data_IF_387329062132
#
_entry.id   IF_387329062132
#
_cell.length_a   1.000
_cell.length_b   1.000
_cell.length_c   1.000
_cell.angle_alpha   90.00
_cell.angle_beta   90.00
_cell.angle_gamma   90.00
#
_symmetry.space_group_name_H-M   'P 1'
#
loop_
_entity.id
_entity.type
_entity.pdbx_description
1 polymer ?
#
# COMPACT_ATOMS: atom_id res chain seq x y z
N UNK A 1 19.35 -35.06 -10.90
CA UNK A 1 19.15 -33.86 -12.03
C UNK A 1 19.10 -32.74 -11.06
N UNK A 2 20.09 -32.03 -10.99
CA UNK A 2 20.55 -30.77 -10.98
C UNK A 2 19.13 -29.87 -11.35
N UNK A 3 18.39 -29.22 -10.04
CA UNK A 3 16.73 -28.17 -10.44
C UNK A 3 18.06 -26.88 -10.66
N UNK A 4 17.26 -26.08 -11.85
CA UNK A 4 18.50 -25.23 -12.40
C UNK A 4 18.50 -24.02 -11.66
N UNK A 5 19.58 -23.75 -11.35
CA UNK A 5 19.52 -22.46 -10.57
C UNK A 5 19.33 -21.16 -10.73
N UNK A 6 18.43 -21.09 -11.76
CA UNK A 6 17.28 -20.05 -12.25
C UNK A 6 16.03 -19.73 -11.35
N UNK A 7 15.67 -20.64 -10.36
CA UNK A 7 14.49 -20.63 -10.04
C UNK A 7 14.53 -19.63 -8.93
N UNK A 8 15.75 -19.11 -8.13
CA UNK A 8 16.01 -18.77 -6.69
C UNK A 8 15.39 -17.29 -6.61
N UNK A 9 15.56 -16.09 -7.76
CA UNK A 9 15.64 -15.30 -8.37
C UNK A 9 14.45 -14.85 -9.28
N UNK A 10 13.60 -13.92 -8.86
CA UNK A 10 12.60 -13.74 -9.93
C UNK A 10 12.75 -11.92 -9.34
N UNK A 11 11.76 -11.34 -10.69
CA UNK A 11 12.29 -10.14 -11.06
C UNK A 11 10.51 -9.45 -11.16
N UNK A 12 9.98 -8.82 -10.18
CA UNK A 12 8.38 -8.52 -10.54
C UNK A 12 8.60 -6.84 -10.90
N UNK A 13 7.31 -6.55 -11.37
CA UNK A 13 7.23 -4.91 -11.76
C UNK A 13 6.31 -4.51 -10.41
N UNK A 14 6.29 -3.49 -9.85
CA UNK A 14 5.32 -2.31 -8.83
C UNK A 14 3.98 -3.41 -8.71
N UNK A 15 3.62 -2.84 -10.30
CA UNK A 15 2.17 -3.30 -10.10
C UNK A 15 1.66 -5.13 -10.30
N UNK A 16 2.41 -5.89 -10.44
CA UNK A 16 2.88 -7.65 -10.05
C UNK A 16 2.76 -7.36 -8.41
N UNK A 17 3.32 -6.67 -7.68
CA UNK A 17 3.88 -6.65 -6.44
C UNK A 17 2.25 -6.23 -5.90
N UNK A 18 1.83 -5.25 -6.48
CA UNK A 18 0.49 -4.57 -5.75
C UNK A 18 -0.57 -5.24 -6.10
N UNK A 19 -0.33 -5.95 -6.82
CA UNK A 19 -1.89 -6.82 -7.58
C UNK A 19 -1.86 -8.27 -6.72
N UNK A 20 -1.16 -8.66 -5.59
CA UNK A 20 -0.99 -9.53 -4.65
C UNK A 20 -1.97 -8.82 -3.38
N UNK A 21 -2.12 -7.60 -3.23
CA UNK A 21 -3.73 -7.34 -2.73
C UNK A 21 -4.54 -6.58 -3.62
N UNK A 22 -4.51 -5.65 -4.64
CA UNK A 22 -4.81 -4.84 -5.69
C UNK A 22 -4.95 -6.03 -6.60
N UNK A 23 -6.37 -6.78 -7.09
CA UNK A 23 -6.10 -7.36 -7.71
C UNK A 23 -6.17 -6.95 -9.44
N UNK A 24 -7.21 -5.45 -9.86
CA UNK A 24 -6.87 -4.67 -10.74
C UNK A 24 -5.37 -3.59 -11.33
N UNK A 25 -4.36 -4.36 -10.36
CA UNK A 25 -3.18 -3.51 -10.35
C UNK A 25 -2.52 -3.47 -11.68
N UNK A 26 -2.85 -4.88 -12.34
CA UNK A 26 -2.17 -5.69 -13.59
C UNK A 26 -3.34 -6.15 -14.35
N UNK A 27 -3.02 -6.60 -15.27
CA UNK A 27 -3.80 -7.04 -16.48
C UNK A 27 -2.78 -8.22 -16.95
N UNK A 28 -1.58 -8.64 -16.59
CA UNK A 28 -0.93 -9.29 -16.92
C UNK A 28 -0.90 -10.74 -16.16
N UNK A 29 -1.09 -12.06 -17.33
CA UNK A 29 -0.91 -13.02 -15.96
C UNK A 29 0.25 -13.42 -14.78
N UNK A 30 0.01 -13.21 -13.48
CA UNK A 30 1.31 -13.60 -12.72
C UNK A 30 1.84 -14.90 -11.96
N UNK A 31 3.30 -14.86 -12.80
CA UNK A 31 3.75 -16.26 -12.29
C UNK A 31 4.14 -16.60 -10.82
N UNK A 32 3.91 -15.42 -10.13
CA UNK A 32 3.67 -15.06 -8.69
C UNK A 32 2.92 -14.79 -7.75
N UNK A 33 1.76 -15.33 -7.41
CA UNK A 33 0.87 -14.67 -6.79
C UNK A 33 1.17 -14.65 -5.08
N UNK A 34 1.47 -14.25 -4.11
CA UNK A 34 1.58 -14.07 -2.96
C UNK A 34 0.96 -13.98 -2.17
N UNK A 35 0.32 -14.57 -1.01
CA UNK A 35 -0.60 -14.48 0.03
C UNK A 35 0.09 -13.89 1.15
N UNK A 36 -0.37 -12.91 1.88
CA UNK A 36 -0.74 -12.74 3.13
C UNK A 36 -0.30 -13.36 4.15
N UNK A 37 0.37 -14.23 4.95
CA UNK A 37 0.17 -14.91 6.54
C UNK A 37 -1.11 -14.40 7.48
N UNK A 38 -1.60 -15.15 7.53
CA UNK A 38 -3.41 -14.78 8.33
C UNK A 38 -2.95 -13.92 10.32
N UNK A 39 -1.29 -14.55 10.57
CA UNK A 39 -0.73 -14.02 11.32
C UNK A 39 0.11 -12.87 11.27
N UNK A 40 -1.08 -11.68 10.83
CA UNK A 40 -0.60 -10.28 10.30
C UNK A 40 -0.61 -9.60 11.96
N UNK A 41 -0.11 -8.93 12.10
CA UNK A 41 0.03 -7.62 12.88
C UNK A 41 -0.47 -6.57 11.95
N UNK A 42 -1.54 -6.08 12.62
CA UNK A 42 -2.31 -4.35 11.73
C UNK A 42 -1.16 -3.78 11.23
N UNK A 43 -1.35 -2.89 10.33
CA UNK A 43 -0.68 -2.14 9.39
C UNK A 43 0.01 -1.20 10.20
N UNK A 44 1.45 -1.87 10.94
CA UNK A 44 2.42 -1.01 12.00
C UNK A 44 3.26 0.15 11.43
N UNK A 45 3.24 0.13 9.63
CA UNK A 45 4.28 1.13 9.19
C UNK A 45 3.52 2.84 9.63
N UNK A 46 4.12 3.69 10.12
CA UNK A 46 3.47 4.87 9.93
C UNK A 46 4.17 5.52 8.71
N UNK A 47 2.98 6.28 8.42
CA UNK A 47 2.57 7.38 7.07
C UNK A 47 3.85 7.90 6.55
N UNK A 48 5.22 8.60 7.83
CA UNK A 48 6.30 9.09 6.79
C UNK A 48 6.98 7.77 6.18
N UNK A 49 7.13 6.28 7.20
CA UNK A 49 7.97 5.76 6.32
C UNK A 49 7.18 4.84 4.82
N UNK A 50 5.75 5.37 4.64
CA UNK A 50 5.05 5.17 3.53
C UNK A 50 5.47 5.67 1.99
N UNK A 51 5.17 7.23 2.91
CA UNK A 51 5.72 8.16 2.08
C UNK A 51 7.66 8.18 1.60
N UNK A 52 8.25 8.24 2.54
CA UNK A 52 9.74 7.76 2.33
C UNK A 52 9.80 6.45 1.46
N UNK A 53 9.13 5.49 1.24
CA UNK A 53 9.25 4.40 0.54
C UNK A 53 8.49 4.83 -0.85
N UNK A 54 7.54 5.30 -1.52
CA UNK A 54 7.36 5.77 -2.12
C UNK A 54 8.08 6.92 -2.72
N UNK A 55 8.57 8.01 -2.29
CA UNK A 55 9.73 8.87 -2.48
C UNK A 55 11.21 8.01 -3.38
N UNK A 56 11.29 6.91 -2.52
CA UNK A 56 12.83 6.12 -3.27
C UNK A 56 12.27 5.47 -3.71
N UNK A 57 10.91 5.01 -4.25
CA UNK A 57 10.59 4.60 -5.94
C UNK A 57 10.38 4.88 -6.85
N UNK A 58 10.05 6.34 -6.76
CA UNK A 58 10.08 7.30 -7.26
C UNK A 58 11.22 7.88 -8.28
N UNK A 59 12.48 7.87 -7.05
CA UNK A 59 13.67 7.81 -7.52
C UNK A 59 14.74 6.92 -7.83
N UNK A 60 13.94 5.50 -7.68
CA UNK A 60 14.79 4.52 -8.50
C UNK A 60 15.63 3.66 -7.31
N UNK A 61 15.61 4.13 -6.06
CA UNK A 61 16.59 3.61 -4.92
C UNK A 61 16.06 2.15 -4.91
N UNK A 62 17.26 1.73 -4.33
CA UNK A 62 16.60 0.00 -3.77
C UNK A 62 15.91 0.21 -2.70
N UNK A 63 14.51 -0.53 -2.74
CA UNK A 63 13.80 -1.07 -1.46
C UNK A 63 14.00 -2.68 -0.72
N UNK A 64 14.91 -2.97 -1.13
CA UNK A 64 15.28 -4.21 -0.74
C UNK A 64 14.51 -5.53 -1.55
N UNK A 65 14.52 -6.60 -1.30
CA UNK A 65 14.05 -7.66 -1.75
C UNK A 65 12.62 -8.25 -0.94
N UNK A 66 11.52 -8.82 -1.81
CA UNK A 66 10.58 -9.74 -1.36
C UNK A 66 11.34 -11.22 -1.15
N UNK A 67 10.49 -11.76 0.00
CA UNK A 67 11.16 -13.06 0.11
C UNK A 67 9.80 -14.13 0.26
N UNK A 68 9.65 -15.07 -0.57
CA UNK A 68 8.59 -15.74 -0.91
C UNK A 68 8.58 -17.67 -0.73
N UNK A 69 7.85 -18.18 -0.89
CA UNK A 69 7.93 -19.53 -0.50
C UNK A 69 6.62 -20.25 -1.13
N UNK A 70 7.04 -20.93 -1.81
CA UNK A 70 5.97 -22.29 -2.93
C UNK A 70 4.46 -22.67 -2.08
N UNK A 71 3.46 -22.73 -2.87
CA UNK A 71 2.62 -23.22 -2.31
C UNK A 71 3.09 -24.95 -2.42
N UNK A 72 3.48 -25.54 -1.32
CA UNK A 72 3.60 -27.12 -1.46
C UNK A 72 2.09 -27.80 -1.65
N UNK A 73 1.90 -28.39 -2.55
CA UNK A 73 1.00 -28.70 -2.77
C UNK A 73 -0.27 -29.82 -1.75
N UNK A 74 -1.00 -28.41 -0.85
CA UNK A 74 -1.87 -29.54 0.20
C UNK A 74 -1.19 -29.72 1.27
N UNK A 75 0.31 -29.43 1.73
CA UNK A 75 1.00 -29.88 2.93
C UNK A 75 2.20 -28.87 3.22
N UNK A 76 1.57 -27.86 4.08
CA UNK A 76 2.19 -27.32 4.71
C UNK A 76 1.78 -27.86 5.97
N UNK A 77 3.05 -28.20 7.15
CA UNK A 77 2.69 -29.50 7.87
C UNK A 77 1.92 -29.38 9.12
N UNK A 78 1.33 -27.84 9.04
CA UNK A 78 0.48 -27.53 10.38
C UNK A 78 -1.01 -27.09 9.60
N UNK A 79 -2.11 -27.54 10.18
CA UNK A 79 -3.45 -27.47 9.45
C UNK A 79 -3.67 -25.92 10.32
N UNK A 80 -3.19 -25.53 10.86
CA UNK A 80 -3.46 -23.91 11.28
C UNK A 80 -2.86 -22.85 10.98
N UNK A 81 -1.83 -22.71 10.07
CA UNK A 81 -2.03 -21.75 9.64
C UNK A 81 -2.86 -21.37 8.63
N UNK A 82 -3.77 -20.99 8.56
CA UNK A 82 -4.68 -20.22 7.90
C UNK A 82 -4.39 -19.06 7.39
N UNK A 83 -4.06 -18.90 6.19
CA UNK A 83 -3.44 -17.43 5.54
C UNK A 83 -4.78 -17.27 4.91
N UNK A 84 -4.72 -16.00 5.19
CA UNK A 84 -5.82 -14.88 4.62
C UNK A 84 -6.27 -14.73 3.26
N UNK A 85 -6.92 -15.88 3.03
CA UNK A 85 -7.98 -16.36 1.50
C UNK A 85 -8.66 -14.63 1.69
N UNK A 86 -8.12 -14.03 0.73
CA UNK A 86 -9.27 -13.02 0.24
C UNK A 86 -10.46 -13.79 -0.27
N UNK A 87 -11.52 -13.05 0.12
CA UNK A 87 -12.48 -13.72 -0.50
C UNK A 87 -12.73 -13.35 -2.35
N UNK A 88 -11.84 -13.11 -2.59
CA UNK A 88 -11.68 -12.76 -4.32
C UNK A 88 -11.14 -13.82 -4.71
N UNK A 89 -11.36 -15.36 -4.60
CA UNK A 89 -11.73 -16.23 -5.50
C UNK A 89 -10.31 -16.44 -6.10
N UNK A 90 -9.77 -16.14 -6.17
CA UNK A 90 -7.62 -16.01 -6.96
C UNK A 90 -7.19 -17.15 -5.98
N UNK A 91 -6.69 -17.71 -6.67
CA UNK A 91 -5.73 -18.44 -6.35
C UNK A 91 -4.20 -18.33 -6.13
N UNK A 92 -3.51 -18.52 -5.19
CA UNK A 92 -2.33 -18.17 -4.74
C UNK A 92 -1.45 -19.14 -4.77
N UNK A 93 -0.04 -18.91 -4.87
CA UNK A 93 0.70 -19.55 -5.68
C UNK A 93 2.06 -19.62 -4.34
N UNK A 94 1.76 -18.94 -3.99
CA UNK A 94 3.22 -18.55 -2.69
C UNK A 94 2.61 -17.79 -1.36
N UNK A 95 3.71 -18.08 -0.53
CA UNK A 95 3.63 -17.20 0.77
C UNK A 95 4.29 -16.12 0.87
N UNK A 96 3.77 -14.91 1.22
CA UNK A 96 5.08 -13.90 1.33
C UNK A 96 5.68 -13.95 2.75
N UNK A 97 7.18 -14.38 3.21
CA UNK A 97 7.90 -14.60 4.31
C UNK A 97 8.22 -13.40 5.19
N UNK A 98 8.96 -12.14 3.81
CA UNK A 98 9.53 -11.11 4.32
C UNK A 98 8.55 -9.88 3.02
N UNK A 99 8.71 -8.71 3.49
CA UNK A 99 8.42 -7.86 2.80
C UNK A 99 6.96 -7.45 2.88
N UNK A 100 6.07 -8.01 3.73
CA UNK A 100 4.57 -7.62 3.94
C UNK A 100 4.11 -5.93 3.82
N UNK A 101 5.19 -5.54 4.84
CA UNK A 101 4.84 -3.92 4.92
C UNK A 101 4.83 -3.34 3.52
N UNK A 102 5.71 -3.46 3.15
CA UNK A 102 6.52 -2.79 1.88
C UNK A 102 5.30 -3.19 1.06
N UNK A 103 4.90 -4.17 0.60
CA UNK A 103 3.94 -4.82 -0.31
C UNK A 103 2.70 -4.03 -0.33
N UNK A 104 2.08 -4.35 1.52
CA UNK A 104 0.40 -3.10 1.34
C UNK A 104 1.13 -1.83 1.15
N UNK A 105 2.73 -1.24 1.76
CA UNK A 105 2.58 0.11 1.16
C UNK A 105 2.43 0.46 -0.32
N UNK A 106 3.49 -0.54 -1.13
CA UNK A 106 2.98 -0.40 -2.84
C UNK A 106 1.89 -0.40 -2.80
N UNK A 107 0.53 -1.76 -2.40
CA UNK A 107 -0.28 -1.62 -2.97
C UNK A 107 -1.32 -0.63 -2.57
N UNK A 108 -0.80 0.17 -1.81
CA UNK A 108 -1.51 1.78 -1.52
C UNK A 108 -2.00 2.73 -2.84
N UNK A 109 -1.13 2.98 -3.57
CA UNK A 109 -0.57 3.71 -4.52
C UNK A 109 -1.58 2.88 -5.92
N UNK A 110 -2.14 1.93 -5.84
CA UNK A 110 -3.01 1.50 -6.59
C UNK A 110 -4.57 1.42 -6.58
N UNK A 111 -5.01 1.58 -5.02
CA UNK A 111 -6.13 2.34 -4.31
C UNK A 111 -6.80 3.06 -4.82
N UNK A 112 -8.09 2.91 -5.54
CA UNK A 112 -8.34 4.30 -6.46
C UNK A 112 -9.58 4.72 -4.94
N UNK A 113 -9.55 6.06 -4.61
CA UNK A 113 -10.22 6.76 -3.28
C UNK A 113 -11.40 6.80 -3.77
N UNK A 114 -12.01 6.50 -4.16
CA UNK A 114 -13.54 6.64 -4.91
C UNK A 114 -13.92 4.84 -4.52
N UNK A 115 -13.41 4.11 -4.64
CA UNK A 115 -13.91 3.03 -4.05
C UNK A 115 -14.67 2.62 -2.47
N UNK A 116 -15.56 2.12 -2.64
CA UNK A 116 -16.74 2.14 -0.71
C UNK A 116 -15.81 1.53 0.09
N UNK A 117 -14.97 0.41 -0.17
CA UNK A 117 -14.17 -0.06 0.66
C UNK A 117 -13.07 0.43 1.16
N UNK A 118 -12.30 1.62 0.60
CA UNK A 118 -11.23 1.97 1.35
C UNK A 118 -10.64 2.15 2.25
N UNK A 119 -9.83 2.05 2.76
CA UNK A 119 -9.54 1.90 4.54
C UNK A 119 -8.33 3.18 4.72
N UNK A 120 -7.26 3.43 3.40
CA UNK A 120 -6.59 4.18 3.18
C UNK A 120 -6.17 4.25 1.72
N UNK A 121 -5.92 5.32 1.31
CA UNK A 121 -5.36 6.30 0.35
C UNK A 121 -4.17 7.33 0.20
N UNK A 122 -3.40 7.09 -1.10
CA UNK A 122 -2.02 7.25 -1.05
C UNK A 122 -2.53 8.42 -2.21
N UNK A 123 -1.43 9.51 -1.61
CA UNK A 123 -1.82 10.94 -2.67
C UNK A 123 -0.45 11.59 -2.86
N UNK A 124 -0.21 12.30 -3.87
CA UNK A 124 1.04 12.84 -4.29
C UNK A 124 0.58 14.18 -4.58
N UNK A 125 1.46 14.91 -3.36
CA UNK A 125 1.14 16.17 -3.64
C UNK A 125 2.56 17.30 -4.92
N UNK A 126 1.50 17.85 -5.80
CA UNK A 126 2.16 18.38 -6.99
C UNK A 126 3.63 19.56 -6.18
N UNK A 127 3.01 20.35 -5.17
CA UNK A 127 4.38 21.43 -4.88
C UNK A 127 4.65 20.72 -3.96
N UNK A 128 6.70 20.86 -4.85
CA UNK A 128 7.45 20.70 -3.88
C UNK A 128 7.85 21.26 -3.14
N UNK A 129 7.00 22.36 -2.54
CA UNK A 129 7.94 23.53 -1.87
C UNK A 129 7.49 22.57 -0.26
N UNK A 130 6.32 21.32 -0.01
CA UNK A 130 6.30 20.91 1.16
C UNK A 130 7.76 19.83 1.26
N UNK A 131 8.54 19.75 0.52
CA UNK A 131 9.24 18.74 0.73
C UNK A 131 10.57 18.74 1.43
N UNK A 132 10.94 20.23 1.10
CA UNK A 132 12.43 20.60 1.38
C UNK A 132 12.34 20.60 2.75
N UNK A 133 11.68 19.97 4.25
CA UNK A 133 12.50 19.93 4.89
C UNK A 133 12.93 18.80 5.05
N UNK A 134 12.56 17.67 4.32
CA UNK A 134 13.04 16.04 4.70
C UNK A 134 13.77 15.23 3.87
N UNK A 135 14.51 16.27 2.36
CA UNK A 135 15.05 15.42 1.68
C UNK A 135 14.38 15.05 0.66
N UNK A 136 13.11 14.67 0.62
CA UNK A 136 12.24 13.72 -0.31
C UNK A 136 11.87 15.04 -1.31
N UNK A 137 12.06 14.50 -2.52
CA UNK A 137 12.00 14.98 -3.96
C UNK A 137 10.87 15.21 -4.34
N UNK A 138 9.80 13.81 -3.70
CA UNK A 138 8.30 13.70 -4.12
C UNK A 138 7.64 13.54 -2.89
N UNK A 139 6.84 14.52 -2.86
CA UNK A 139 5.88 14.68 -1.52
C UNK A 139 4.81 13.83 -1.63
N UNK A 140 4.91 12.34 -0.96
CA UNK A 140 3.51 12.22 -1.01
C UNK A 140 2.56 11.89 0.60
N UNK A 141 1.86 11.15 0.80
CA UNK A 141 0.27 11.73 1.50
C UNK A 141 -0.67 10.73 1.88
N UNK A 142 -0.65 10.40 2.86
CA UNK A 142 -1.71 9.48 3.23
C UNK A 142 -3.13 9.62 3.99
N UNK A 143 -4.05 9.03 3.65
CA UNK A 143 -5.55 9.43 4.80
C UNK A 143 -5.75 8.16 4.69
N UNK A 144 -6.42 8.30 5.82
CA UNK A 144 -6.99 6.12 6.64
C UNK A 144 -8.07 6.73 7.15
N UNK A 145 -9.73 5.41 7.66
CA UNK A 145 -10.25 6.21 8.77
C UNK A 145 -10.07 6.74 9.98
N UNK A 146 -8.69 6.81 10.56
CA UNK A 146 -8.28 7.34 11.40
C UNK A 146 -8.14 8.64 11.11
N UNK A 147 -7.22 9.03 10.00
CA UNK A 147 -6.98 10.61 9.92
C UNK A 147 -7.24 10.02 8.41
N UNK A 148 -8.68 11.07 8.27
CA UNK A 148 -9.70 11.10 6.72
C UNK A 148 -8.97 12.58 6.19
N UNK A 149 -8.34 13.22 6.58
CA UNK A 149 -7.99 14.59 6.07
C UNK A 149 -6.39 14.49 6.18
N UNK A 150 -5.59 13.50 6.41
CA UNK A 150 -3.89 12.63 6.90
C UNK A 150 -3.56 13.61 7.54
N UNK A 151 -2.21 13.91 7.73
CA UNK A 151 -1.27 14.29 8.64
C UNK A 151 -0.65 15.28 8.36
N UNK A 152 0.12 16.30 9.20
CA UNK A 152 0.60 17.49 9.10
C UNK A 152 1.68 17.86 8.02
N UNK A 153 1.91 18.85 7.07
CA UNK A 153 2.53 19.02 6.01
C UNK A 153 3.72 18.73 6.51
N UNK A 154 3.96 19.57 7.55
CA UNK A 154 5.89 19.88 7.93
C UNK A 154 6.47 18.42 8.56
N UNK A 155 5.82 17.71 9.30
CA UNK A 155 5.80 16.10 9.41
C UNK A 155 5.21 15.43 9.44
N UNK A 156 5.24 14.54 8.58
CA UNK A 156 4.26 12.98 8.35
C UNK A 156 3.54 12.03 9.64
N UNK A 157 4.89 12.49 10.82
CA UNK A 157 4.74 11.97 11.90
C UNK A 157 3.32 12.74 12.87
N UNK A 158 3.53 13.51 13.08
CA UNK A 158 2.69 14.62 13.42
C UNK A 158 0.97 14.56 13.06
N UNK A 159 0.34 14.53 14.33
CA UNK A 159 -1.29 14.33 13.08
C UNK A 159 -1.68 15.94 13.15
N UNK A 160 -2.66 16.11 11.87
CA UNK A 160 -2.76 17.43 11.72
C UNK A 160 -3.70 17.99 12.73
N UNK A 161 -3.17 19.58 12.77
CA UNK A 161 -3.77 20.49 14.10
C UNK A 161 -5.19 20.07 14.44
N UNK A 162 -6.16 20.14 15.55
CA UNK A 162 -6.85 19.90 15.94
C UNK A 162 -8.15 20.94 15.37
N UNK A 163 -7.29 22.39 15.28
CA UNK A 163 -7.78 23.31 14.20
C UNK A 163 -8.21 22.93 12.83
N UNK A 164 -7.55 22.41 11.99
CA UNK A 164 -7.39 22.26 10.61
C UNK A 164 -8.36 20.72 10.47
N UNK A 165 -8.41 20.00 12.18
CA UNK A 165 -9.48 18.50 11.52
C UNK A 165 -10.73 19.33 11.67
N UNK A 166 -11.19 19.93 12.49
CA UNK A 166 -12.52 21.38 12.84
C UNK A 166 -12.49 21.79 11.22
N UNK A 167 -12.00 22.54 11.11
CA UNK A 167 -12.01 23.07 9.58
C UNK A 167 -12.62 22.50 8.39
N UNK A 168 -11.60 21.60 8.40
CA UNK A 168 -11.77 19.68 7.13
C UNK A 168 -12.85 19.39 8.22
N UNK A 169 -13.66 19.32 9.01
CA UNK A 169 -15.10 19.15 9.37
C UNK A 169 -16.36 19.37 8.83
N UNK A 170 -16.22 20.47 9.08
CA UNK A 170 -17.45 21.67 9.27
C UNK A 170 -17.36 22.07 7.03
N UNK A 171 -15.85 22.09 7.05
CA UNK A 171 -16.47 21.94 4.70
C UNK A 171 -16.63 20.89 4.44
N UNK A 172 -16.51 19.72 5.07
CA UNK A 172 -17.34 18.61 4.40
C UNK A 172 -18.70 18.52 4.58
N UNK A 173 -19.38 18.66 6.26
CA UNK A 173 -20.72 19.22 6.45
C UNK A 173 -21.23 20.06 5.60
N UNK A 174 -20.63 21.52 4.96
CA UNK A 174 -21.32 21.93 4.14
C UNK A 174 -21.04 21.59 2.86
N UNK A 175 -20.62 20.67 2.62
CA UNK A 175 -20.81 19.98 1.24
C UNK A 175 -21.54 18.82 1.05
N UNK A 176 -22.09 18.16 2.33
CA UNK A 176 -22.55 17.00 2.10
C UNK A 176 -23.62 17.25 1.36
N UNK A 177 -24.43 16.42 0.68
CA UNK A 177 -25.78 16.03 -0.48
C UNK A 177 -26.51 15.58 -0.17
N UNK A 178 -26.56 14.70 1.28
CA UNK A 178 -27.30 13.96 1.71
C UNK A 178 -27.32 14.01 3.24
N UNK A 179 -28.63 13.47 4.15
CA UNK A 179 -29.10 13.26 5.07
C UNK A 179 -28.14 12.29 5.78
N UNK A 180 -27.53 10.82 5.33
CA UNK A 180 -26.55 10.70 6.37
C UNK A 180 -25.44 10.68 6.32
N UNK A 181 -24.65 11.51 5.63
CA UNK A 181 -23.45 12.68 5.69
C UNK A 181 -23.69 13.19 6.46
N UNK A 182 -24.57 14.34 6.67
CA UNK A 182 -25.03 15.12 8.02
C UNK A 182 -25.35 14.89 9.06
N UNK A 183 -25.71 13.11 9.31
CA UNK A 183 -25.48 12.49 10.79
C UNK A 183 -23.96 12.31 11.01
N UNK A 184 -23.16 12.70 10.63
CA UNK A 184 -21.69 12.06 10.69
C UNK A 184 -21.12 13.22 11.36
N UNK A 185 -21.11 12.57 13.16
CA UNK A 185 -20.56 13.52 13.90
C UNK A 185 -18.90 13.36 14.63
N UNK A 186 -18.43 12.30 14.27
CA UNK A 186 -16.84 12.04 14.60
C UNK A 186 -16.36 12.26 13.39
N UNK A 187 -14.80 12.18 13.45
CA UNK A 187 -13.91 11.98 12.14
C UNK A 187 -13.91 10.66 11.46
N UNK A 188 -13.70 9.54 12.42
CA UNK A 188 -13.89 8.69 12.33
C UNK A 188 -14.83 7.82 11.55
N UNK A 189 -15.69 8.14 11.43
CA UNK A 189 -16.95 8.01 10.45
C UNK A 189 -17.00 8.47 9.00
N UNK A 190 -16.07 9.25 8.67
CA UNK A 190 -15.93 9.95 7.56
C UNK A 190 -15.54 9.11 6.87
N UNK A 191 -16.71 9.10 5.62
CA UNK A 191 -16.01 8.15 4.24
C UNK A 191 -15.05 8.88 3.25
N UNK A 192 -13.67 7.76 3.25
CA UNK A 192 -12.35 8.43 2.77
C UNK A 192 -12.63 8.44 1.18
N UNK A 193 -13.97 7.88 0.47
CA UNK A 193 -14.19 8.29 -0.65
C UNK A 193 -14.37 10.13 -0.55
N UNK A 194 -14.93 11.21 0.24
CA UNK A 194 -15.19 12.11 -0.27
C UNK A 194 -13.95 13.19 1.17
N UNK A 195 -12.73 12.60 0.97
CA UNK A 195 -11.78 12.88 2.07
C UNK A 195 -10.24 13.16 1.30
N UNK A 196 -9.14 13.95 1.41
CA UNK A 196 -8.22 14.42 1.13
C UNK A 196 -7.49 14.95 1.76
N UNK A 197 -6.30 14.64 1.73
CA UNK A 197 -4.52 15.53 2.16
C UNK A 197 -5.27 16.83 2.67
N UNK A 198 -5.82 17.22 3.78
CA UNK A 198 -6.32 18.62 3.90
C UNK A 198 -4.87 19.51 4.15
N UNK A 199 -3.75 19.21 4.44
CA UNK A 199 -2.21 20.11 4.60
C UNK A 199 -1.68 20.32 3.31
N UNK A 200 -2.63 19.70 2.00
CA UNK A 200 -1.45 19.45 0.98
C UNK A 200 -2.20 20.92 0.13
N UNK A 201 -1.15 20.89 -0.99
CA UNK A 201 -1.46 22.15 -1.69
C UNK A 201 -1.94 21.81 -3.39
N UNK A 202 -1.47 20.52 -3.97
CA UNK A 202 -2.21 20.28 -4.92
C UNK A 202 -2.35 18.36 -4.91
N UNK A 203 -2.74 18.29 -4.11
CA UNK A 203 -3.13 16.73 -3.97
C UNK A 203 -3.60 16.05 -5.13
N UNK A 204 -2.94 15.27 -5.67
CA UNK A 204 -3.59 13.99 -6.60
C UNK A 204 -3.19 12.89 -6.20
N UNK A 205 -4.35 11.66 -6.40
CA UNK A 205 -4.32 10.23 -6.06
C UNK A 205 -3.61 9.77 -6.74
N UNK A 206 -2.60 8.67 -6.19
CA UNK A 206 -1.33 8.10 -7.02
C UNK A 206 -1.85 6.67 -8.00
N UNK A 207 -3.27 6.61 -7.27
CA UNK A 207 -3.73 5.70 -8.31
C UNK A 207 -4.51 6.26 -9.76
N UNK A 208 -4.45 7.00 -9.78
CA UNK A 208 -4.90 8.09 -10.67
C UNK A 208 -3.86 8.92 -12.48
N UNK A 209 -2.55 8.47 -11.56
CA UNK A 209 -1.26 8.78 -12.12
C UNK A 209 -0.84 7.31 -13.34
N UNK A 210 -1.58 6.01 -12.39
CA UNK A 210 -0.80 4.93 -13.26
C UNK A 210 -1.86 5.06 -14.11
N UNK A 211 -1.23 4.78 -16.28
CA UNK A 211 -1.67 4.44 -16.96
C UNK A 211 -2.14 5.82 -17.59
N UNK A 212 -2.12 6.87 -16.98
CA UNK A 212 -2.46 8.30 -17.52
C UNK A 212 -1.14 8.82 -18.49
N UNK A 213 -1.22 8.85 -19.86
CA UNK A 213 0.15 9.31 -20.50
C UNK A 213 -0.41 11.08 -20.28
N UNK A 214 -1.17 11.65 -20.46
CA UNK A 214 -1.36 13.22 -20.47
C UNK A 214 -1.83 13.80 -19.38
N UNK A 215 -1.54 14.82 -18.81
CA UNK A 215 -1.78 15.73 -17.57
C UNK A 215 -3.73 15.64 -17.97
N UNK A 216 -4.15 15.74 -19.25
CA UNK A 216 -5.51 15.62 -19.66
C UNK A 216 -6.49 14.06 -18.85
N UNK A 217 -5.94 13.10 -18.98
CA UNK A 217 -6.47 11.75 -18.90
C UNK A 217 -6.02 11.74 -16.92
N UNK A 218 -5.40 12.49 -16.30
CA UNK A 218 -5.42 13.06 -14.92
C UNK A 218 -6.68 13.44 -14.18
N UNK A 219 -6.52 14.83 -15.18
CA UNK A 219 -7.67 15.77 -14.55
C UNK A 219 -9.24 15.23 -14.85
N UNK A 220 -9.19 14.79 -16.21
CA UNK A 220 -10.74 13.65 -16.33
C UNK A 220 -11.05 12.42 -14.97
N UNK A 221 -10.00 11.73 -14.46
CA UNK A 221 -10.34 10.91 -13.24
C UNK A 221 -10.78 12.27 -11.97
N UNK A 222 -9.60 13.07 -11.88
CA UNK A 222 -9.71 13.77 -11.17
C UNK A 222 -11.29 14.52 -10.76
N UNK A 223 -11.98 14.74 -12.21
CA UNK A 223 -13.45 14.99 -12.17
C UNK A 223 -14.51 13.66 -11.62
N UNK A 224 -14.20 13.00 -11.65
CA UNK A 224 -14.86 12.33 -11.22
C UNK A 224 -15.30 11.72 -9.77
N UNK A 225 -14.23 12.73 -9.12
CA UNK A 225 -13.79 12.47 -7.46
C UNK A 225 -15.23 12.92 -6.65
N UNK A 226 -16.13 12.15 -5.85
CA UNK A 226 -17.49 12.66 -5.31
C UNK A 226 -17.31 14.44 -5.23
N UNK A 227 -16.53 14.83 -4.31
CA UNK A 227 -16.52 15.97 -3.57
C UNK A 227 -15.99 17.40 -5.05
N UNK A 228 -15.81 16.83 -6.08
CA UNK A 228 -15.19 17.57 -7.35
C UNK A 228 -16.25 18.73 -7.65
N UNK A 229 -17.31 18.47 -7.98
CA UNK A 229 -18.49 19.33 -8.49
C UNK A 229 -19.49 19.32 -7.65
N UNK A 230 -18.98 19.22 -5.82
CA UNK A 230 -19.94 19.51 -4.93
C UNK A 230 -19.89 21.56 -4.54
N UNK A 231 -21.13 21.61 -3.67
CA UNK A 231 -21.24 23.17 -3.57
C UNK A 231 -19.87 24.08 -2.84
N UNK A 232 -18.83 22.85 -2.31
CA UNK A 232 -17.93 23.42 -1.54
C UNK A 232 -16.63 22.60 -1.61
N UNK A 233 -16.29 22.53 -3.11
CA UNK A 233 -15.14 22.06 -3.22
C UNK A 233 -14.01 22.52 -2.69
N UNK A 234 -12.37 21.19 -2.98
CA UNK A 234 -11.75 21.53 -2.47
C UNK A 234 -10.77 22.87 -2.57
N UNK A 235 -10.01 23.32 -1.49
CA UNK A 235 -9.97 24.96 -1.70
C UNK A 235 -8.74 24.96 -3.29
N UNK A 236 -7.42 24.10 -3.06
CA UNK A 236 -6.63 23.35 -4.68
C UNK A 236 -7.62 23.61 -5.81
N UNK A 237 -8.56 22.79 -5.72
CA UNK A 237 -9.58 22.42 -7.02
C UNK A 237 -9.21 23.69 -8.25
N UNK A 238 -9.55 25.06 -7.63
CA UNK A 238 -9.34 25.74 -8.58
C UNK A 238 -8.09 26.50 -9.69
N UNK A 239 -6.91 26.11 -8.97
CA UNK A 239 -5.39 26.13 -8.79
C UNK A 239 -4.77 25.18 -9.81
N UNK A 240 -5.65 23.41 -9.83
CA UNK A 240 -5.73 22.36 -10.27
C UNK A 240 -6.28 22.50 -11.74
N UNK A 241 -7.04 23.14 -11.87
CA UNK A 241 -8.49 22.85 -12.92
C UNK A 241 -7.78 24.30 -13.88
N UNK A 242 -7.19 25.37 -13.25
CA UNK A 242 -6.92 26.36 -14.16
C UNK A 242 -5.05 26.30 -14.61
N UNK A 243 -4.85 25.27 -14.20
CA UNK A 243 -2.81 25.24 -14.34
C UNK A 243 -1.80 23.69 -14.38
N UNK A 244 -3.01 23.07 -14.57
CA UNK A 244 -2.78 21.61 -14.21
C UNK A 244 -2.35 21.57 -16.05
N UNK A 245 -3.12 21.67 -17.22
CA UNK A 245 -3.01 21.29 -18.33
C UNK A 245 -2.32 22.64 -19.26
N UNK A 246 -2.11 23.66 -18.16
CA UNK A 246 -1.12 25.08 -18.89
C UNK A 246 0.60 24.48 -18.96
N UNK A 247 1.34 24.12 -20.09
CA UNK A 247 2.34 23.42 -20.00
C UNK A 247 3.74 24.24 -19.42
N UNK A 248 3.17 25.69 -19.42
CA UNK A 248 3.64 27.23 -18.73
C UNK A 248 3.90 27.02 -17.28
N UNK A 249 2.99 26.79 -16.95
CA UNK A 249 2.73 26.65 -15.18
C UNK A 249 3.40 25.74 -14.91
N UNK A 250 4.21 26.34 -13.55
CA UNK A 250 4.31 25.30 -12.39
C UNK A 250 4.07 24.18 -12.39
N UNK A 251 2.77 23.73 -11.99
CA UNK A 251 2.12 22.14 -11.84
C UNK A 251 1.93 21.47 -13.10
N UNK A 252 1.43 22.09 -14.14
CA UNK A 252 1.80 21.53 -15.28
C UNK A 252 2.98 21.09 -15.46
N UNK A 253 3.81 21.92 -15.39
CA UNK A 253 5.31 21.28 -15.65
C UNK A 253 5.76 20.07 -14.92
N UNK A 254 5.28 19.75 -13.82
CA UNK A 254 5.44 19.13 -12.88
C UNK A 254 4.57 17.82 -12.91
N UNK A 255 3.54 18.02 -13.04
CA UNK A 255 2.89 17.29 -13.89
C UNK A 255 3.10 16.20 -14.88
N UNK A 256 3.82 16.95 -15.92
CA UNK A 256 4.15 16.03 -16.91
C UNK A 256 5.63 15.31 -16.60
N UNK A 257 6.42 16.34 -15.34
CA UNK A 257 7.72 15.25 -14.77
C UNK A 257 7.24 14.41 -14.45
N UNK A 258 6.29 14.10 -13.60
CA UNK A 258 5.27 12.99 -12.58
C UNK A 258 4.73 12.48 -13.37
N UNK A 259 4.61 12.20 -14.51
CA UNK A 259 3.59 11.14 -15.47
C UNK A 259 5.03 10.48 -16.18
N UNK A 260 6.02 11.41 -16.76
CA UNK A 260 7.55 10.19 -17.59
C UNK A 260 7.18 9.16 -16.02
N UNK A 261 8.37 10.28 -14.56
CA UNK A 261 8.63 9.35 -13.36
C UNK A 261 7.60 8.11 -13.72
N UNK A 262 6.45 7.81 -12.93
CA UNK A 262 5.41 6.96 -13.42
C UNK A 262 6.13 6.00 -14.52
N UNK A 263 5.55 6.34 -15.74
CA UNK A 263 6.01 5.76 -16.64
C UNK A 263 7.31 4.92 -16.65
N UNK A 264 8.29 5.68 -16.23
CA UNK A 264 9.84 4.77 -16.09
C UNK A 264 9.25 3.84 -14.76
N UNK A 265 8.65 3.99 -13.97
CA UNK A 265 8.64 3.08 -12.69
C UNK A 265 7.74 1.75 -13.03
N UNK A 266 6.82 2.07 -14.21
CA UNK A 266 6.40 0.81 -14.41
C UNK A 266 7.38 -0.55 -15.12
N UNK A 267 8.54 0.26 -15.44
CA UNK A 267 9.60 -0.91 -16.01
C UNK A 267 10.65 -1.03 -14.99
N UNK A 268 10.17 -0.78 -13.70
CA UNK A 268 11.36 -0.84 -12.29
C UNK A 268 11.18 -2.13 -11.78
N UNK A 269 11.96 -3.00 -11.66
CA UNK A 269 12.15 -4.31 -11.44
C UNK A 269 12.51 -4.64 -10.22
N UNK A 270 11.76 -5.41 -9.23
CA UNK A 270 11.99 -5.46 -7.45
C UNK A 270 12.19 -7.48 -8.05
N UNK A 271 13.19 -7.33 -6.95
CA UNK A 271 13.68 -8.89 -6.90
C UNK A 271 13.06 -9.43 -6.04
N UNK A 272 12.91 -10.80 -6.25
CA UNK A 272 12.02 -11.60 -5.15
C UNK A 272 12.81 -12.67 -5.00
N UNK A 273 13.06 -13.10 -3.93
CA UNK A 273 13.54 -14.46 -4.03
C UNK A 273 12.80 -15.78 -3.67
N UNK A 274 12.70 -16.70 -4.04
CA UNK A 274 12.07 -17.73 -3.57
C UNK A 274 12.79 -19.00 -3.06
N UNK A 275 12.37 -18.91 -1.84
CA UNK A 275 12.58 -20.22 -0.95
C UNK A 275 12.15 -21.88 -1.55
N UNK A 276 13.40 -22.45 -1.63
CA UNK A 276 13.31 -23.56 -2.12
C UNK A 276 12.51 -24.58 -1.14
N UNK A 277 11.50 -24.97 -1.29
CA UNK A 277 10.84 -26.17 -0.64
C UNK A 277 11.50 -27.61 -1.01
N UNK A 278 12.15 -27.93 0.04
CA UNK A 278 12.67 -29.61 -0.08
C UNK A 278 11.51 -30.42 -0.18
N UNK A 279 10.92 -30.91 -1.50
CA UNK A 279 9.70 -31.96 -1.08
C UNK A 279 10.24 -33.24 -1.03
N UNK A 280 11.52 -33.17 -0.41
CA UNK A 280 11.70 -34.81 -0.04
C UNK A 280 12.72 -34.70 1.24
N UNK A 281 11.69 -34.01 2.56
CA UNK A 281 12.05 -34.69 3.95
C UNK A 281 11.12 -35.88 3.99
N UNK A 282 11.55 -36.69 3.75
CA UNK A 282 10.55 -38.07 4.37
C UNK A 282 9.86 -37.70 5.57
N UNK A 283 8.40 -37.71 5.86
CA UNK A 283 7.90 -37.58 7.52
C UNK A 283 8.47 -38.94 7.45
N UNK A 284 9.57 -39.77 8.57
CA UNK A 284 8.95 -40.80 8.86
C UNK A 284 8.19 -40.98 9.38
N UNK A 285 6.91 -41.93 9.40
CA UNK A 285 5.90 -42.80 10.51
C UNK A 285 6.24 -42.58 11.56
N UNK A 286 7.29 -42.61 11.95
CA UNK A 286 7.27 -43.42 13.30
C UNK A 286 8.47 -42.15 14.48
N UNK A 287 8.40 -40.95 13.84
CA UNK A 287 8.81 -39.81 14.48
C UNK A 287 7.37 -39.65 16.11
N UNK A 288 7.54 -40.34 17.21
CA UNK A 288 7.32 -39.78 18.17
C UNK A 288 7.30 -38.78 18.30
N UNK A 289 6.16 -37.42 18.70
CA UNK A 289 5.85 -36.97 19.91
C UNK A 289 7.09 -35.80 20.25
N UNK A 290 8.13 -35.18 19.04
CA UNK A 290 8.68 -33.72 19.82
C UNK A 290 8.35 -33.53 18.25
N UNK A 291 7.63 -32.31 18.55
CA UNK A 291 7.12 -31.45 17.35
C UNK A 291 8.62 -30.39 17.33
N UNK A 292 9.04 -30.79 16.46
CA UNK A 292 10.15 -30.01 15.75
C UNK A 292 9.40 -29.03 14.98
N UNK A 293 9.83 -27.97 15.19
CA UNK A 293 8.59 -26.62 14.36
C UNK A 293 9.59 -26.64 12.95
N UNK A 294 8.03 -26.44 12.14
CA UNK A 294 8.36 -26.18 11.03
C UNK A 294 9.37 -25.49 10.47
N UNK A 295 10.25 -26.04 9.42
CA UNK A 295 11.50 -25.22 8.54
C UNK A 295 10.90 -23.95 8.02
N UNK A 296 9.53 -23.60 8.03
CA UNK A 296 8.95 -22.58 6.93
C UNK A 296 8.60 -21.76 8.21
N UNK A 297 8.20 -21.92 9.58
CA UNK A 297 7.76 -21.42 10.53
C UNK A 297 8.90 -21.03 11.18
N UNK A 298 10.14 -21.54 11.34
CA UNK A 298 11.25 -21.34 11.68
C UNK A 298 11.99 -20.20 10.77
N UNK A 299 11.76 -20.52 9.49
CA UNK A 299 12.47 -19.55 8.53
C UNK A 299 11.59 -18.15 9.40
N UNK A 300 10.67 -18.13 8.84
CA UNK A 300 9.49 -17.13 8.98
C UNK A 300 9.97 -16.21 10.16
N UNK A 301 10.31 -16.52 11.45
CA UNK A 301 10.50 -16.49 12.93
C UNK A 301 11.70 -15.50 12.71
N UNK A 302 13.24 -16.40 12.32
CA UNK A 302 14.35 -15.71 11.82
C UNK A 302 14.53 -14.53 11.26
N UNK A 303 13.41 -14.57 9.79
CA UNK A 303 13.24 -13.46 8.88
C UNK A 303 12.80 -12.54 9.68
N UNK A 304 11.77 -12.33 10.14
CA UNK A 304 11.06 -11.37 11.23
C UNK A 304 11.92 -10.50 12.51
N UNK A 305 12.59 -11.69 13.07
CA UNK A 305 13.57 -11.37 14.48
C UNK A 305 14.42 -10.28 13.85
N UNK A 306 14.97 -10.31 12.70
CA UNK A 306 16.28 -9.72 11.93
C UNK A 306 16.16 -8.85 11.58
N UNK A 307 14.63 -8.21 11.71
CA UNK A 307 14.40 -6.88 11.49
C UNK A 307 13.71 -5.90 12.35
N UNK A 308 12.28 -5.26 12.50
CA UNK A 308 12.07 -4.89 13.69
C UNK A 308 11.75 -5.63 14.66
N UNK A 309 12.92 -6.04 16.04
CA UNK A 309 11.97 -7.19 16.87
C UNK A 309 10.43 -7.03 16.98
N UNK A 310 10.33 -8.51 17.01
CA UNK A 310 8.71 -8.61 17.42
C UNK A 310 8.95 -8.80 19.61
N UNK A 311 8.28 -7.42 19.91
CA UNK A 311 8.69 -7.83 21.22
C UNK A 311 7.90 -9.14 21.73
N UNK A 312 8.52 -10.06 22.81
CA UNK A 312 7.97 -11.38 23.13
C UNK A 312 6.46 -11.43 23.29
N UNK A 313 5.35 -10.61 23.83
CA UNK A 313 4.41 -9.92 23.75
C UNK A 313 3.51 -10.46 22.22
N UNK A 314 4.00 -9.87 21.38
CA UNK A 314 3.76 -9.91 19.81
C UNK A 314 3.48 -11.39 19.53
N UNK A 315 4.77 -11.94 19.32
CA UNK A 315 5.05 -13.35 19.42
C UNK A 315 4.07 -14.47 20.29
N UNK A 316 4.15 -14.00 21.35
CA UNK A 316 3.30 -15.21 21.98
C UNK A 316 1.69 -14.65 21.42
N UNK A 317 1.77 -13.63 21.23
CA UNK A 317 0.36 -13.20 20.67
C UNK A 317 -0.07 -13.71 19.79
N UNK A 318 0.45 -14.55 18.61
CA UNK A 318 0.64 -14.54 17.22
C UNK A 318 0.65 -16.00 16.96
N UNK A 319 1.77 -16.74 18.11
CA UNK A 319 1.61 -18.44 18.40
C UNK A 319 0.16 -18.90 19.09
N UNK A 320 -0.13 -17.79 20.15
CA UNK A 320 -1.82 -18.32 20.80
C UNK A 320 -3.06 -18.44 20.08
N UNK A 321 -2.59 -17.20 19.33
CA UNK A 321 -4.06 -16.99 18.40
C UNK A 321 -4.05 -17.96 16.90
N UNK A 322 -2.80 -18.72 17.22
CA UNK A 322 -2.72 -19.97 16.22
C UNK A 322 -3.56 -20.92 16.68
N UNK A 323 -3.10 -21.49 17.62
CA UNK A 323 -3.76 -22.67 18.96
C UNK A 323 -5.29 -22.83 18.90
N UNK A 324 -5.80 -21.62 19.00
CA UNK A 324 -7.23 -20.97 19.42
C UNK A 324 -8.32 -21.01 18.29
N UNK A 325 -7.86 -20.83 17.11
CA UNK A 325 -8.62 -21.13 16.24
C UNK A 325 -8.48 -22.31 15.10
#
# INVERSE_FOLDING_TARGET
MEQPANDILKQLTISEIASWQVPDATRSPLEILATLPALQRGYVWKPKQIENLWDSLMRCFPIGSFLVAPYANGRLGNQNMRYARGDDGREYTHYLLDGQQRATAIALGFIDPCQPKTSASLWLDLDPSTGKADDREYVFRIINQYHPWGFSRANAENKLEAKKIREAFEAFKGAANNEEDLRIKLPSQFPLKHAWPWDAIAPIPVAFLWGAATPNDVLKKLQQLPYWNSAHPPIWKKDVEKNILDGNSSLGKRLVYILRQFHELQGCRIPVLIVPMDSNTPVSADAELDEKPDHLETLFVRVNSSGTTLEGEELMYSLLKSEWT
#
